data_IF_731538630815
#
_entry.id   IF_731538630815
#
_cell.length_a   1.000
_cell.length_b   1.000
_cell.length_c   1.000
_cell.angle_alpha   90.00
_cell.angle_beta   90.00
_cell.angle_gamma   90.00
#
_symmetry.space_group_name_H-M   'P 1'
#
loop_
_entity.id
_entity.type
_entity.pdbx_description
1 polymer ?
#
# COMPACT_ATOMS: atom_id res chain seq x y z
N UNK A 1 8.97 17.18 20.24
CA UNK A 1 10.21 16.86 19.25
C UNK A 1 9.78 15.65 18.09
N UNK A 2 9.67 15.85 17.37
CA UNK A 2 9.19 14.90 15.99
C UNK A 2 10.12 14.16 15.86
N UNK A 3 9.60 12.85 16.26
CA UNK A 3 10.89 11.47 16.28
C UNK A 3 10.55 11.29 14.59
N UNK A 4 12.22 10.72 14.15
CA UNK A 4 12.66 10.66 12.85
C UNK A 4 12.81 9.31 12.58
N UNK A 5 11.87 8.36 11.65
CA UNK A 5 11.92 7.22 11.58
C UNK A 5 12.73 6.78 9.40
N UNK A 6 13.78 6.42 9.90
CA UNK A 6 14.34 6.40 8.58
C UNK A 6 14.02 4.79 7.77
N UNK A 7 13.35 4.52 6.89
CA UNK A 7 13.47 3.19 6.23
C UNK A 7 14.37 3.26 5.13
N UNK A 8 15.01 1.92 4.91
CA UNK A 8 15.83 2.06 3.93
C UNK A 8 15.66 0.66 3.34
N UNK A 9 16.02 1.09 1.85
CA UNK A 9 15.91 0.05 1.00
C UNK A 9 15.57 0.47 -0.26
N UNK A 10 14.71 -0.78 -1.20
CA UNK A 10 14.61 -0.85 -2.43
C UNK A 10 12.80 -0.64 -2.87
N UNK A 11 12.61 -0.07 -3.15
CA UNK A 11 11.39 0.19 -4.02
C UNK A 11 11.48 0.06 -5.45
N UNK A 12 10.38 -0.78 -5.57
CA UNK A 12 10.05 -1.42 -6.73
C UNK A 12 8.59 -1.31 -7.76
N UNK A 13 9.24 -1.17 -8.79
CA UNK A 13 7.95 -1.28 -10.02
C UNK A 13 7.09 -2.72 -9.80
N UNK A 14 6.01 -2.70 -9.82
CA UNK A 14 5.30 -4.20 -9.62
C UNK A 14 4.34 -4.22 -11.19
N UNK A 15 4.41 -4.99 -11.88
CA UNK A 15 3.77 -5.48 -12.89
C UNK A 15 2.63 -6.49 -12.66
N UNK A 16 1.71 -6.30 -12.88
CA UNK A 16 0.55 -6.80 -12.08
C UNK A 16 -0.46 -7.33 -13.08
N UNK A 17 -1.65 -8.46 -13.63
CA UNK A 17 -2.69 -8.49 -14.43
C UNK A 17 -3.59 -8.00 -13.95
N UNK A 18 -4.33 -7.43 -14.42
CA UNK A 18 -5.61 -6.34 -14.70
C UNK A 18 -6.66 -7.11 -15.93
N UNK A 19 -7.12 -8.29 -15.52
CA UNK A 19 -7.86 -8.78 -16.94
C UNK A 19 -6.97 -9.03 -17.85
N UNK A 20 -6.88 -8.78 -19.15
CA UNK A 20 -6.31 -9.04 -20.36
C UNK A 20 -5.23 -8.27 -20.14
N UNK A 21 -4.64 -7.16 -19.70
CA UNK A 21 -3.90 -6.08 -19.41
C UNK A 21 -3.33 -6.35 -18.26
N UNK A 22 -2.14 -5.87 -18.45
CA UNK A 22 -1.29 -5.22 -17.36
C UNK A 22 -1.14 -4.18 -16.63
N UNK A 23 -1.39 -4.14 -15.41
CA UNK A 23 -1.09 -2.37 -14.87
C UNK A 23 0.24 -2.51 -14.56
N UNK A 24 0.63 -1.34 -14.00
CA UNK A 24 1.76 -1.06 -12.76
C UNK A 24 1.30 -0.50 -11.52
N UNK A 25 1.95 -1.33 -10.59
CA UNK A 25 2.25 -0.99 -9.18
C UNK A 25 3.20 -0.32 -8.63
N UNK A 26 3.49 -0.38 -7.54
CA UNK A 26 4.66 -0.07 -6.98
C UNK A 26 4.48 -0.66 -5.23
N UNK A 27 5.48 -1.20 -4.96
CA UNK A 27 5.90 -2.03 -3.70
C UNK A 27 7.48 -2.20 -3.77
N UNK A 28 7.73 -3.31 -2.45
CA UNK A 28 9.20 -3.52 -2.17
C UNK A 28 8.98 -3.40 -0.50
N UNK A 29 9.27 -4.68 0.15
CA UNK A 29 9.44 -4.82 1.59
C UNK A 29 9.18 -3.61 2.52
N UNK A 30 10.83 -2.90 2.55
CA UNK A 30 10.72 -1.78 3.36
C UNK A 30 10.00 -0.62 2.93
N UNK A 31 9.41 -0.19 1.41
CA UNK A 31 8.62 0.28 1.42
C UNK A 31 7.34 0.56 1.73
N UNK A 32 6.61 -1.12 2.01
CA UNK A 32 5.25 -1.24 2.04
C UNK A 32 5.54 -1.48 3.79
N UNK A 33 6.65 -1.55 4.32
CA UNK A 33 6.98 -1.29 5.79
C UNK A 33 6.98 0.06 6.55
N UNK A 34 7.79 0.80 5.39
CA UNK A 34 7.37 2.77 5.43
C UNK A 34 5.86 2.59 5.41
N UNK A 35 5.17 2.67 4.33
CA UNK A 35 3.91 2.99 4.30
C UNK A 35 2.83 2.90 5.37
N UNK A 36 2.64 1.38 6.04
CA UNK A 36 1.93 0.77 6.65
C UNK A 36 2.63 2.15 8.26
N UNK A 37 4.06 1.90 8.22
CA UNK A 37 4.90 2.74 9.66
C UNK A 37 3.80 4.49 9.41
N UNK A 38 3.90 5.18 8.19
CA UNK A 38 3.04 6.24 8.22
C UNK A 38 1.51 6.40 8.50
N UNK A 39 1.01 5.60 7.49
CA UNK A 39 -0.33 5.32 7.86
C UNK A 39 -0.84 5.28 9.69
N UNK A 40 0.02 4.44 10.03
CA UNK A 40 -0.21 3.84 11.54
C UNK A 40 0.19 5.75 12.55
N UNK A 41 1.30 6.28 12.20
CA UNK A 41 1.62 7.38 12.69
C UNK A 41 0.92 8.55 12.67
N UNK A 42 -0.11 8.76 11.55
CA UNK A 42 -0.98 9.61 11.78
C UNK A 42 -2.00 9.88 13.09
N UNK A 43 -1.62 11.29 13.16
CA UNK A 43 -1.98 11.65 14.46
C UNK A 43 -0.70 11.94 15.80
N UNK A 44 0.39 11.46 15.22
CA UNK A 44 1.55 11.40 16.31
C UNK A 44 2.57 12.35 15.88
N UNK A 45 3.41 13.20 16.17
CA UNK A 45 4.67 13.93 15.82
C UNK A 45 5.57 12.60 15.79
N UNK A 46 5.38 11.79 14.41
CA UNK A 46 6.69 11.07 13.74
C UNK A 46 6.35 11.30 12.22
N UNK A 47 7.92 11.69 12.13
CA UNK A 47 8.15 11.43 10.29
C UNK A 47 8.52 10.26 9.89
N UNK A 48 7.98 10.01 9.01
CA UNK A 48 8.54 9.11 8.55
C UNK A 48 9.25 8.83 7.02
N UNK A 49 10.78 8.22 7.19
CA UNK A 49 11.47 9.10 5.93
C UNK A 49 11.94 7.87 5.31
N UNK A 50 11.42 7.71 3.79
CA UNK A 50 12.05 7.05 2.86
C UNK A 50 13.40 6.82 2.64
N UNK A 51 14.48 6.12 2.67
CA UNK A 51 15.61 6.02 1.82
C UNK A 51 16.01 5.27 0.68
N UNK A 52 16.21 5.94 -0.42
CA UNK A 52 16.43 5.01 -1.28
C UNK A 52 17.40 6.16 -2.51
N UNK A 53 17.85 4.74 -3.55
CA UNK A 53 17.92 5.65 -4.75
C UNK A 53 17.19 5.41 -5.85
N UNK A 54 16.68 6.01 -6.75
CA UNK A 54 15.55 5.62 -8.22
C UNK A 54 16.19 6.23 -9.30
N UNK A 55 15.45 6.17 -10.63
CA UNK A 55 16.12 6.75 -11.70
C UNK A 55 15.39 8.28 -12.21
N UNK A 56 15.48 8.72 -12.90
CA UNK A 56 14.40 9.78 -13.66
C UNK A 56 13.52 9.14 -14.42
N UNK A 57 13.10 8.02 -14.71
CA UNK A 57 12.32 7.70 -15.76
C UNK A 57 10.79 7.72 -14.90
N UNK A 58 9.70 7.38 -15.91
CA UNK A 58 8.27 7.33 -15.58
C UNK A 58 7.79 6.91 -14.21
N UNK A 59 8.72 4.82 -13.98
CA UNK A 59 8.05 4.53 -12.80
C UNK A 59 8.76 4.47 -11.88
N UNK A 60 9.83 5.55 -11.91
CA UNK A 60 10.70 6.38 -10.96
C UNK A 60 10.21 7.45 -10.40
N UNK A 61 9.30 7.56 -11.08
CA UNK A 61 8.28 9.41 -10.48
C UNK A 61 6.97 8.58 -10.14
N UNK A 62 5.98 7.50 -10.60
CA UNK A 62 5.35 7.06 -10.17
C UNK A 62 5.29 6.06 -8.37
N UNK A 63 6.79 5.41 -8.16
CA UNK A 63 7.36 5.36 -7.21
C UNK A 63 7.27 6.66 -6.17
N UNK A 64 7.97 7.79 -6.22
CA UNK A 64 8.10 8.89 -5.85
C UNK A 64 6.96 9.61 -5.24
N UNK A 65 5.97 9.37 -6.37
CA UNK A 65 4.16 9.78 -6.01
C UNK A 65 3.66 9.33 -5.11
N UNK A 66 4.12 7.80 -5.12
CA UNK A 66 2.99 6.76 -3.96
C UNK A 66 3.57 7.39 -2.81
N UNK A 67 5.23 7.64 -2.72
CA UNK A 67 5.92 7.82 -1.11
C UNK A 67 4.83 9.04 -0.79
N UNK A 68 4.96 10.02 -1.88
CA UNK A 68 4.61 11.36 -1.35
C UNK A 68 2.96 11.41 -0.96
N UNK A 69 2.37 11.09 -1.52
CA UNK A 69 0.82 10.78 -1.76
C UNK A 69 0.88 9.59 0.20
N UNK A 70 1.54 8.67 0.49
CA UNK A 70 1.38 8.31 1.09
C UNK A 70 1.64 8.69 2.54
N UNK A 71 1.99 10.10 2.94
CA UNK A 71 2.86 10.66 3.27
C UNK A 71 4.21 10.22 4.03
N UNK A 72 5.20 9.70 3.16
CA UNK A 72 6.65 9.46 3.17
C UNK A 72 7.21 10.85 2.89
N UNK A 73 8.13 10.67 3.95
CA UNK A 73 9.32 12.11 3.70
C UNK A 73 10.21 11.50 2.61
N UNK A 74 10.36 11.80 1.80
CA UNK A 74 11.13 11.96 0.64
C UNK A 74 12.87 12.82 0.46
N UNK A 75 13.08 13.17 1.79
CA UNK A 75 14.17 13.80 1.86
C UNK A 75 15.99 13.34 1.44
N UNK A 76 15.49 12.14 1.14
CA UNK A 76 17.00 11.07 1.55
C UNK A 76 16.48 10.25 0.04
N UNK A 77 15.50 10.41 -0.84
CA UNK A 77 15.12 9.93 -1.97
C UNK A 77 16.44 10.29 -2.87
N UNK A 78 17.55 9.76 -3.61
CA UNK A 78 18.19 10.00 -4.29
C UNK A 78 17.70 9.50 -6.11
N UNK A 79 18.36 10.71 -7.11
CA UNK A 79 18.07 10.42 -8.71
C UNK A 79 19.41 9.85 -9.21
N UNK A 80 19.57 8.40 -9.79
CA UNK A 80 20.58 7.96 -10.34
C UNK A 80 20.45 8.76 -12.09
N UNK A 81 21.54 9.06 -12.40
CA UNK A 81 21.42 9.62 -13.62
C UNK A 81 21.51 8.45 -15.07
N UNK A 82 21.92 7.16 -14.33
CA UNK A 82 22.23 6.15 -15.22
C UNK A 82 21.20 4.89 -14.99
N UNK A 83 20.57 5.02 -14.06
CA UNK A 83 20.03 3.82 -13.73
C UNK A 83 18.62 4.50 -13.41
N UNK A 84 17.86 3.04 -13.03
CA UNK A 84 16.16 3.49 -13.18
C UNK A 84 15.92 2.43 -12.03
N UNK A 85 14.59 2.37 -11.64
CA UNK A 85 13.80 1.65 -10.28
C UNK A 85 14.01 0.39 -11.06
N UNK A 86 13.82 -0.81 -10.16
CA UNK A 86 13.97 -2.27 -10.37
C UNK A 86 12.47 -2.72 -10.39
N UNK A 87 12.07 -3.58 -11.85
CA UNK A 87 10.69 -3.91 -11.87
C UNK A 87 10.67 -5.38 -11.37
N UNK A 88 9.60 -5.81 -10.77
CA UNK A 88 9.11 -7.48 -10.75
C UNK A 88 8.06 -7.51 -11.60
N UNK A 89 7.76 -8.86 -12.44
CA UNK A 89 6.41 -9.15 -13.07
C UNK A 89 5.51 -10.30 -11.72
N UNK A 90 4.20 -10.51 -11.71
CA UNK A 90 3.40 -11.43 -11.42
C UNK A 90 2.93 -12.17 -12.65
N UNK A 91 3.03 -13.74 -12.38
CA UNK A 91 2.29 -14.20 -13.22
C UNK A 91 1.51 -14.75 -12.25
N UNK A 92 0.45 -15.39 -12.52
CA UNK A 92 -0.59 -16.41 -12.03
C UNK A 92 -0.51 -17.58 -13.06
N UNK A 93 -0.36 -18.61 -12.40
CA UNK A 93 -0.86 -20.09 -13.47
C UNK A 93 -2.44 -20.24 -13.19
N UNK A 94 -2.38 -21.43 -14.59
CA UNK A 94 -4.10 -21.74 -14.37
C UNK A 94 -4.48 -22.77 -13.26
N UNK A 95 -3.86 -21.92 -12.03
CA UNK A 95 -4.27 -22.77 -10.72
C UNK A 95 -4.30 -21.84 -10.11
N UNK A 96 -3.84 -20.73 -10.31
CA UNK A 96 -3.58 -19.66 -9.43
C UNK A 96 -2.16 -19.31 -8.42
N UNK A 97 -1.03 -20.68 -8.32
CA UNK A 97 0.05 -20.22 -8.39
C UNK A 97 0.74 -19.18 -8.82
N UNK A 98 1.65 -18.30 -7.62
CA UNK A 98 2.25 -16.83 -8.58
C UNK A 98 3.91 -17.43 -8.48
N UNK A 99 4.05 -16.95 -9.40
CA UNK A 99 5.73 -16.83 -10.17
C UNK A 99 6.02 -15.45 -10.18
N UNK A 100 7.41 -15.05 -9.89
CA UNK A 100 7.89 -13.72 -9.97
C UNK A 100 8.80 -13.46 -10.78
N UNK A 101 8.64 -12.77 -11.66
CA UNK A 101 10.25 -12.87 -12.12
C UNK A 101 10.70 -11.22 -12.21
N UNK A 102 11.98 -11.22 -11.96
CA UNK A 102 12.54 -9.74 -11.44
C UNK A 102 13.99 -9.14 -12.26
N UNK A 103 13.48 -7.99 -12.44
CA UNK A 103 14.72 -6.66 -13.17
C UNK A 103 15.25 -6.19 -12.29
N UNK A 104 15.97 -6.48 -11.55
CA UNK A 104 16.25 -4.99 -10.01
C UNK A 104 18.08 -5.66 -9.91
N UNK A 105 18.99 -6.03 -11.37
CA UNK A 105 20.21 -6.36 -10.74
C UNK A 105 21.37 -4.92 -11.43
N UNK A 106 20.54 -3.88 -11.77
CA UNK A 106 20.97 -2.62 -12.31
C UNK A 106 20.68 -1.38 -11.50
N UNK A 107 19.20 -1.93 -10.69
CA UNK A 107 18.84 -0.49 -10.05
C UNK A 107 19.36 0.29 -9.50
N UNK A 108 19.18 1.25 -9.52
CA UNK A 108 19.54 2.62 -8.65
C UNK A 108 19.90 2.47 -7.18
N UNK A 109 19.08 1.48 -6.78
CA UNK A 109 19.18 1.33 -5.39
C UNK A 109 20.27 0.47 -4.75
N UNK A 110 20.96 -0.02 -5.19
CA UNK A 110 22.16 -0.82 -5.36
C UNK A 110 22.99 -0.01 -5.19
N UNK A 111 23.20 0.83 -5.67
CA UNK A 111 24.23 2.10 -5.68
C UNK A 111 24.25 2.63 -4.11
N UNK A 112 23.47 2.50 -2.83
CA UNK A 112 23.39 3.15 -2.01
C UNK A 112 24.27 2.80 -1.02
N UNK A 113 24.64 3.71 -0.59
CA UNK A 113 26.40 3.48 0.45
C UNK A 113 27.37 3.02 -0.41
N UNK A 114 27.47 3.23 -2.05
CA UNK A 114 28.49 2.67 -2.67
C UNK A 114 30.03 3.71 -2.11
N UNK A 115 30.00 4.70 -1.63
CA UNK A 115 30.89 5.64 -1.71
C UNK A 115 31.07 6.14 -0.37
N UNK A 116 32.07 6.73 0.62
CA UNK A 116 31.68 7.74 1.84
C UNK A 116 31.74 8.43 1.89
N UNK A 117 31.08 9.63 0.77
CA UNK A 117 30.39 10.69 0.26
C UNK A 117 28.87 10.33 -0.10
N UNK A 118 28.36 8.86 0.33
CA UNK A 118 27.53 8.94 -0.51
C UNK A 118 26.42 9.28 0.76
N UNK A 119 25.06 10.15 -0.53
CA UNK A 119 24.24 11.04 0.81
C UNK A 119 23.34 10.31 1.42
N UNK A 120 22.80 9.03 1.47
CA UNK A 120 22.08 8.80 2.02
C UNK A 120 23.23 8.28 3.53
N UNK A 121 23.92 8.25 3.81
CA UNK A 121 24.99 8.16 5.34
C UNK A 121 23.70 9.80 6.36
N UNK A 122 23.28 10.62 5.47
CA UNK A 122 22.90 12.00 6.22
C UNK A 122 21.50 11.29 6.74
N UNK A 123 20.88 10.09 6.23
CA UNK A 123 19.91 9.54 7.41
C UNK A 123 19.64 9.30 8.19
N UNK A 124 20.98 8.60 8.67
CA UNK A 124 21.03 8.05 9.42
C UNK A 124 21.99 8.54 10.44
N UNK A 125 22.29 9.88 10.18
CA UNK A 125 22.66 10.53 11.39
C UNK A 125 21.62 12.11 11.83
N UNK A 126 20.15 11.35 11.13
CA UNK A 126 19.47 12.29 11.23
C UNK A 126 17.59 11.88 12.10
N UNK A 127 18.05 10.19 12.09
CA UNK A 127 17.34 9.34 12.41
C UNK A 127 17.34 8.75 13.88
N UNK A 128 16.17 9.33 14.54
CA UNK A 128 15.83 8.51 16.17
C UNK A 128 15.81 6.74 16.05
N UNK A 129 15.38 6.21 14.69
CA UNK A 129 15.03 5.35 14.60
C UNK A 129 15.18 4.61 12.81
N UNK A 130 16.25 3.76 12.48
CA UNK A 130 16.37 3.53 11.48
C UNK A 130 15.52 2.25 11.44
N UNK A 131 15.18 1.75 9.81
CA UNK A 131 14.78 0.18 9.52
C UNK A 131 15.06 -0.06 8.47
N UNK A 132 15.54 -1.34 8.24
CA UNK A 132 16.04 -2.20 7.22
C UNK A 132 16.05 -3.45 7.39
N UNK A 133 16.00 -4.32 6.10
CA UNK A 133 15.67 -5.82 6.00
C UNK A 133 17.26 -6.35 5.84
N UNK A 134 16.73 -7.81 5.78
CA UNK A 134 17.77 -8.78 4.96
C UNK A 134 18.27 -8.21 3.13
N UNK A 135 16.90 -7.71 2.76
CA UNK A 135 16.68 -7.77 0.76
C UNK A 135 17.64 -6.25 1.23
N UNK A 136 17.58 -5.33 1.79
CA UNK A 136 18.39 -4.41 2.01
C UNK A 136 19.97 -4.53 1.88
N UNK A 137 20.26 -5.30 2.77
CA UNK A 137 21.42 -5.79 2.90
C UNK A 137 21.85 -6.71 1.41
N UNK A 138 21.12 -7.24 1.08
CA UNK A 138 21.24 -8.68 -0.37
C UNK A 138 21.30 -7.54 -2.04
N UNK A 139 21.07 -6.32 -1.63
CA UNK A 139 21.11 -5.62 -2.82
C UNK A 139 22.34 -4.61 -2.91
N UNK A 140 23.36 -4.57 -2.06
CA UNK A 140 23.85 -3.87 -1.84
C UNK A 140 25.83 -4.42 -2.25
N UNK A 141 26.77 -3.99 -2.43
CA UNK A 141 28.18 -4.69 -2.29
C UNK A 141 28.37 -4.90 -1.27
N UNK A 142 29.31 -5.40 -0.82
CA UNK A 142 30.05 -5.61 0.45
C UNK A 142 30.87 -4.34 1.41
N UNK A 143 30.77 -3.61 0.01
CA UNK A 143 31.75 -2.34 1.02
C UNK A 143 30.90 -1.81 1.08
N UNK A 144 29.41 -1.52 0.31
CA UNK A 144 28.34 -0.68 0.60
C UNK A 144 27.46 -1.48 2.13
N UNK A 145 27.58 -2.77 2.33
CA UNK A 145 26.94 -2.89 3.45
C UNK A 145 28.08 -2.68 4.77
N UNK A 146 29.32 -3.07 4.32
CA UNK A 146 30.38 -3.06 5.76
C UNK A 146 29.83 -1.20 6.15
N UNK A 147 29.65 -0.26 5.15
CA UNK A 147 29.66 1.42 5.33
C UNK A 147 28.28 1.60 6.09
N UNK A 148 27.21 1.18 5.65
CA UNK A 148 25.86 0.99 6.47
C UNK A 148 25.93 0.63 7.91
N UNK A 149 26.73 -0.13 7.83
CA UNK A 149 27.09 -1.22 9.16
C UNK A 149 28.03 -0.49 9.63
N UNK A 150 28.86 0.21 9.59
CA UNK A 150 29.53 1.00 10.59
C UNK A 150 28.77 2.79 10.91
N UNK A 151 28.15 3.20 9.69
CA UNK A 151 27.30 3.88 10.07
C UNK A 151 26.25 4.16 11.19
N UNK A 152 25.96 2.80 11.17
CA UNK A 152 24.51 2.87 12.26
C UNK A 152 25.17 2.12 13.71
N UNK A 153 26.84 1.52 13.75
CA UNK A 153 27.16 1.27 14.93
C UNK A 153 27.86 2.03 15.70
N UNK A 154 27.99 3.21 14.95
CA UNK A 154 28.74 4.50 15.63
C UNK A 154 27.40 5.56 15.78
N UNK A 155 26.50 5.77 15.12
CA UNK A 155 25.28 6.60 15.22
C UNK A 155 24.57 6.01 16.79
N UNK A 156 24.54 4.81 16.53
CA UNK A 156 24.09 4.04 17.80
C UNK A 156 24.63 4.62 19.20
N UNK A 157 25.94 4.90 19.52
CA UNK A 157 26.19 5.33 20.89
C UNK A 157 26.14 6.66 20.87
N UNK A 158 25.22 7.64 19.94
CA UNK A 158 24.64 8.55 20.49
C UNK A 158 22.88 9.19 20.79
N UNK A 159 22.42 7.63 20.77
CA UNK A 159 21.14 6.87 20.85
C UNK A 159 20.34 6.51 19.96
N UNK A 160 20.37 6.27 18.53
CA UNK A 160 19.91 6.06 17.70
C UNK A 160 19.38 4.74 17.57
N UNK A 161 18.28 4.24 17.35
CA UNK A 161 17.21 2.88 17.37
C UNK A 161 17.70 2.07 16.24
N UNK A 162 18.43 0.88 15.81
CA UNK A 162 18.23 0.34 14.56
C UNK A 162 16.70 -1.35 14.71
N UNK A 163 16.07 -0.84 14.23
CA UNK A 163 15.12 -2.27 13.78
C UNK A 163 15.33 -3.05 12.35
N UNK A 164 15.71 -3.99 12.87
CA UNK A 164 16.09 -4.84 11.81
C UNK A 164 14.98 -6.27 11.19
N UNK A 165 14.74 -6.13 10.14
CA UNK A 165 13.82 -7.78 9.91
C UNK A 165 15.05 -8.30 8.72
N UNK A 166 14.97 -9.92 9.31
CA UNK A 166 16.07 -11.09 8.38
C UNK A 166 15.38 -11.03 6.56
N UNK A 167 14.42 -11.26 7.10
CA UNK A 167 13.48 -11.02 5.39
C UNK A 167 14.07 -11.67 4.48
N UNK A 168 14.79 -13.22 4.63
CA UNK A 168 15.52 -13.87 3.54
C UNK A 168 15.48 -14.53 2.35
N UNK A 169 15.86 -14.08 1.26
CA UNK A 169 15.85 -14.41 -0.12
C UNK A 169 16.92 -14.59 -0.70
N UNK A 170 16.94 -16.10 -0.57
CA UNK A 170 18.33 -16.67 -1.29
C UNK A 170 18.73 -16.11 -2.33
N UNK A 171 17.75 -16.15 -3.48
CA UNK A 171 18.57 -16.13 -4.93
C UNK A 171 18.78 -14.29 -5.08
N UNK A 172 18.81 -12.90 -3.80
CA UNK A 172 19.44 -12.19 -4.00
C UNK A 172 21.17 -12.09 -3.26
N UNK A 173 20.93 -13.23 -2.31
CA UNK A 173 22.44 -13.75 -2.08
C UNK A 173 23.76 -14.19 -2.87
N UNK A 174 24.72 -14.10 -2.83
CA UNK A 174 25.45 -14.20 -3.65
C UNK A 174 25.72 -15.82 -2.88
N UNK A 175 25.75 -16.13 -1.74
CA UNK A 175 25.70 -17.36 -1.12
C UNK A 175 24.73 -17.58 -0.33
N UNK A 176 23.88 -18.84 1.01
CA UNK A 176 24.00 -18.62 1.91
C UNK A 176 24.72 -18.30 2.93
N UNK A 177 26.22 -18.38 2.93
CA UNK A 177 27.24 -18.30 4.13
C UNK A 177 27.11 -16.48 4.38
N UNK A 178 27.31 -16.08 3.00
CA UNK A 178 27.38 -14.68 3.18
C UNK A 178 25.99 -14.05 3.44
N UNK A 179 24.82 -14.44 3.00
CA UNK A 179 23.57 -14.05 3.48
C UNK A 179 23.73 -13.99 5.28
N UNK A 180 24.15 -15.80 5.67
CA UNK A 180 23.55 -15.65 7.19
C UNK A 180 25.09 -15.09 8.01
N UNK A 181 26.17 -14.97 7.45
CA UNK A 181 27.46 -14.00 8.25
C UNK A 181 26.59 -12.45 8.50
N UNK A 182 25.89 -11.68 7.22
CA UNK A 182 26.01 -10.04 7.27
C UNK A 182 24.46 -10.36 8.04
N UNK A 183 23.48 -11.27 7.76
CA UNK A 183 22.05 -11.41 8.57
C UNK A 183 22.67 -11.46 10.17
N UNK A 184 23.56 -12.12 10.57
CA UNK A 184 24.25 -11.88 11.75
C UNK A 184 25.20 -10.90 12.25
N UNK A 185 25.70 -10.74 11.52
CA UNK A 185 26.52 -9.36 11.54
C UNK A 185 25.56 -8.38 11.97
N UNK A 186 23.96 -8.34 11.18
CA UNK A 186 23.45 -6.85 11.67
C UNK A 186 22.81 -7.24 12.92
N UNK A 187 22.29 -8.37 13.41
CA UNK A 187 21.67 -8.71 14.34
C UNK A 187 22.52 -8.51 15.66
N UNK A 188 24.06 -7.90 15.49
CA UNK A 188 24.73 -7.85 16.61
C UNK A 188 24.79 -6.10 16.91
N UNK A 189 23.86 -5.18 16.26
CA UNK A 189 23.45 -3.72 16.08
C UNK A 189 21.94 -3.53 16.08
N UNK A 190 21.51 -4.52 16.18
CA UNK A 190 19.79 -4.05 16.08
C UNK A 190 19.77 -4.56 17.73
N UNK A 191 18.43 -3.17 17.71
CA UNK A 191 17.93 -2.82 19.02
C UNK A 191 16.17 -3.58 19.34
N UNK A 192 15.32 -3.41 17.90
CA UNK A 192 14.46 -4.03 18.07
C UNK A 192 14.16 -4.67 16.41
N UNK A 193 14.16 -6.59 17.28
CA UNK A 193 13.97 -7.44 16.42
C UNK A 193 12.67 -7.90 15.45
N UNK A 194 12.78 -7.99 14.00
CA UNK A 194 11.82 -8.28 13.80
C UNK A 194 11.68 -9.70 12.43
N UNK A 195 12.72 -10.74 13.19
CA UNK A 195 12.54 -11.95 12.45
C UNK A 195 11.66 -12.37 11.86
N UNK A 196 11.47 -13.21 11.22
CA UNK A 196 10.14 -13.89 10.21
C UNK A 196 10.77 -15.93 10.72
N UNK A 197 9.74 -16.69 11.55
CA UNK A 197 10.28 -17.97 11.76
C UNK A 197 10.68 -18.43 10.59
N UNK A 198 9.85 -19.37 9.42
CA UNK A 198 10.47 -19.36 8.51
C UNK A 198 11.88 -19.04 7.65
N UNK A 199 12.03 -18.32 7.84
CA UNK A 199 12.81 -17.46 7.34
C UNK A 199 14.70 -17.69 8.15
N UNK A 200 14.37 -17.26 9.34
CA UNK A 200 15.54 -17.45 9.92
C UNK A 200 15.67 -19.16 10.07
N UNK A 201 14.66 -20.44 10.25
CA UNK A 201 14.55 -21.07 10.10
C UNK A 201 15.60 -22.05 8.24
N UNK A 202 15.18 -21.52 7.71
CA UNK A 202 15.56 -21.22 6.27
C UNK A 202 17.00 -21.25 6.18
N UNK A 203 17.88 -20.26 6.46
CA UNK A 203 18.69 -19.45 6.67
C UNK A 203 19.75 -19.97 8.23
N UNK A 204 19.17 -20.18 8.91
CA UNK A 204 20.24 -20.47 10.19
C UNK A 204 20.31 -22.26 10.67
N UNK A 205 19.58 -22.99 10.38
CA UNK A 205 19.04 -24.23 10.32
C UNK A 205 18.37 -24.90 11.59
N UNK A 206 17.69 -23.98 12.51
CA UNK A 206 17.29 -23.86 14.21
C UNK A 206 15.69 -24.57 13.90
N UNK A 207 15.89 -25.87 14.72
CA UNK A 207 15.02 -26.79 14.80
C UNK A 207 13.73 -26.36 15.46
N UNK A 208 13.61 -25.18 16.42
CA UNK A 208 12.59 -24.71 17.16
C UNK A 208 12.53 -23.08 17.01
N UNK A 209 10.95 -22.44 17.09
CA UNK A 209 10.96 -21.24 17.62
C UNK A 209 11.82 -20.60 18.74
N UNK A 210 12.48 -21.24 19.74
CA UNK A 210 13.01 -21.33 20.97
C UNK A 210 14.29 -20.55 20.56
N UNK A 211 14.69 -21.69 19.73
CA UNK A 211 16.32 -21.92 19.51
C UNK A 211 16.72 -20.04 18.73
N UNK A 212 15.88 -20.04 17.95
CA UNK A 212 15.58 -18.60 16.89
C UNK A 212 15.70 -17.19 18.37
N UNK A 213 14.84 -17.19 18.92
CA UNK A 213 14.39 -16.59 19.99
C UNK A 213 15.86 -16.50 20.74
N UNK A 214 16.40 -17.57 21.28
CA UNK A 214 17.64 -17.40 21.89
C UNK A 214 19.15 -16.70 21.46
N UNK A 215 19.19 -17.36 19.66
CA UNK A 215 20.29 -16.95 19.21
C UNK A 215 20.10 -15.24 18.90
N UNK A 216 19.07 -14.65 18.69
CA UNK A 216 18.75 -13.66 18.26
C UNK A 216 18.64 -12.78 19.32
N UNK A 217 18.75 -12.97 20.53
CA UNK A 217 18.59 -12.22 21.91
C UNK A 217 20.44 -12.58 22.30
N UNK A 218 20.82 -13.34 21.90
CA UNK A 218 22.40 -13.52 22.25
C UNK A 218 23.18 -12.53 21.43
N UNK A 219 22.39 -11.96 20.64
CA UNK A 219 23.50 -10.45 20.01
C UNK A 219 22.97 -9.51 20.26
N UNK A 220 21.73 -9.19 21.12
CA UNK A 220 21.59 -8.06 21.85
C UNK A 220 20.34 -7.22 21.48
N UNK A 221 19.86 -7.83 20.92
CA UNK A 221 18.39 -6.87 20.53
C UNK A 221 17.36 -7.36 21.64
N UNK A 222 16.48 -6.12 22.37
CA UNK A 222 15.88 -5.46 23.49
C UNK A 222 14.38 -5.71 23.33
N UNK A 223 13.66 -5.82 21.98
CA UNK A 223 12.69 -5.44 22.33
C UNK A 223 12.57 -6.18 20.75
N UNK A 224 11.07 -6.90 20.05
CA UNK A 224 10.99 -6.89 18.98
C UNK A 224 9.48 -8.13 19.12
N UNK A 225 10.14 -8.97 17.98
CA UNK A 225 8.51 -9.86 17.63
C UNK A 225 8.97 -10.81 16.94
N UNK A 226 9.39 -12.35 16.84
CA UNK A 226 9.40 -12.99 16.08
C UNK A 226 8.13 -13.74 15.75
N UNK A 227 7.68 -13.33 14.08
CA UNK A 227 6.57 -13.36 13.10
C UNK A 227 6.49 -14.77 12.64
N UNK A 228 5.16 -15.60 13.81
CA UNK A 228 5.25 -16.99 13.35
C UNK A 228 3.76 -17.22 12.16
N UNK A 229 3.87 -16.03 11.04
CA UNK A 229 2.28 -16.35 10.18
C UNK A 229 0.73 -16.71 11.06
N UNK A 230 0.46 -17.50 11.27
CA UNK A 230 -0.93 -17.28 11.25
C UNK A 230 -1.18 -17.71 12.78
N UNK A 231 0.15 -18.69 13.65
CA UNK A 231 0.21 -18.65 14.89
C UNK A 231 0.36 -17.30 15.54
N UNK A 232 0.50 -16.15 14.77
CA UNK A 232 0.69 -14.98 15.56
C UNK A 232 1.93 -14.56 16.36
N UNK A 233 2.58 -13.57 16.03
CA UNK A 233 3.64 -13.20 16.72
C UNK A 233 4.18 -13.48 18.18
N UNK A 234 5.32 -14.31 18.84
CA UNK A 234 6.13 -14.30 19.84
C UNK A 234 7.12 -13.16 20.24
N UNK A 235 6.99 -12.10 21.22
CA UNK A 235 7.43 -11.41 21.98
C UNK A 235 9.27 -11.51 22.19
N UNK A 236 10.21 -10.52 21.75
CA UNK A 236 11.68 -10.67 21.82
C UNK A 236 11.88 -9.88 22.97
N UNK A 237 12.90 -10.29 24.38
CA UNK A 237 12.62 -11.52 24.29
C UNK A 237 11.29 -11.62 24.92
N UNK A 238 10.89 -13.35 25.14
CA UNK A 238 10.36 -14.14 25.05
C UNK A 238 9.18 -13.67 26.62
N UNK A 239 7.82 -13.22 26.87
CA UNK A 239 7.09 -13.32 27.72
C UNK A 239 6.36 -14.26 28.02
N UNK A 240 6.78 -14.98 29.36
CA UNK A 240 6.12 -15.96 29.82
C UNK A 240 3.63 -15.51 29.86
N UNK A 241 3.71 -14.45 29.17
CA UNK A 241 2.21 -14.12 29.22
C UNK A 241 1.65 -14.37 27.78
N UNK A 242 1.52 -15.40 27.82
CA UNK A 242 0.38 -16.02 26.36
C UNK A 242 -0.48 -14.89 26.02
N UNK A 243 -0.28 -14.19 24.79
CA UNK A 243 -1.68 -13.42 23.84
C UNK A 243 -1.82 -14.52 22.72
N UNK A 244 -2.89 -14.66 23.15
CA UNK A 244 -3.92 -15.77 21.53
C UNK A 244 -4.10 -14.62 20.51
N UNK A 245 -3.43 -14.83 19.61
CA UNK A 245 -3.73 -13.80 18.11
C UNK A 245 -4.54 -14.56 17.60
N UNK A 246 -5.82 -13.84 16.76
CA UNK A 246 -6.69 -15.30 15.94
C UNK A 246 -6.39 -14.70 14.24
N UNK A 247 -6.46 -16.15 13.99
CA UNK A 247 -5.80 -15.95 12.25
C UNK A 247 -6.66 -15.41 11.35
N UNK A 248 -6.30 -14.95 10.44
CA UNK A 248 -7.43 -14.64 9.32
C UNK A 248 -8.68 -15.08 9.02
N UNK A 249 -9.56 -14.28 8.88
CA UNK A 249 -11.08 -15.46 8.53
C UNK A 249 -10.80 -15.66 7.08
N UNK A 250 -10.36 -14.66 6.17
CA UNK A 250 -10.01 -15.13 4.37
C UNK A 250 -8.31 -14.64 4.25
N UNK A 251 -7.67 -15.48 3.43
CA UNK A 251 -6.81 -15.26 2.62
C UNK A 251 -6.83 -15.20 1.62
N UNK A 252 -6.41 -13.91 0.80
CA UNK A 252 -6.77 -14.20 -0.84
C UNK A 252 -5.00 -13.81 -1.32
N UNK A 253 -4.21 -12.98 -0.13
CA UNK A 253 -2.71 -12.47 -0.60
C UNK A 253 -1.72 -12.41 0.51
N UNK A 254 -1.00 -13.57 0.53
CA UNK A 254 0.09 -12.80 1.88
C UNK A 254 0.94 -11.88 1.73
N UNK A 255 0.98 -11.73 0.17
CA UNK A 255 1.77 -10.39 0.28
C UNK A 255 1.67 -9.28 1.07
N UNK A 256 2.98 -8.56 1.81
CA UNK A 256 3.07 -7.59 2.41
C UNK A 256 2.71 -7.49 4.11
N UNK A 257 2.15 -9.50 4.21
CA UNK A 257 1.76 -9.47 5.90
C UNK A 257 2.74 -8.96 6.81
N UNK A 258 4.04 -9.50 6.32
CA UNK A 258 5.37 -9.05 7.35
C UNK A 258 5.55 -7.68 7.29
N UNK A 259 5.48 -7.38 6.15
CA UNK A 259 5.85 -6.08 6.29
C UNK A 259 4.45 -4.91 6.51
N UNK A 260 3.68 -5.09 6.50
CA UNK A 260 2.32 -4.50 7.44
C UNK A 260 2.70 -4.73 8.66
N UNK A 261 2.69 -6.18 9.06
CA UNK A 261 3.04 -6.40 10.81
C UNK A 261 4.19 -5.08 11.22
N UNK A 262 5.67 -5.20 10.61
CA UNK A 262 6.50 -4.47 11.16
C UNK A 262 5.98 -2.82 11.28
N UNK A 263 5.38 -2.13 9.81
CA UNK A 263 4.84 -0.83 10.34
C UNK A 263 4.54 -0.36 10.79
N UNK A 264 3.06 -1.41 11.24
CA UNK A 264 2.08 -1.15 12.32
C UNK A 264 2.58 -1.21 13.59
N UNK A 265 3.77 -2.38 13.99
CA UNK A 265 4.72 -2.25 15.22
C UNK A 265 5.63 -1.15 15.47
N UNK A 266 5.94 -1.05 14.16
CA UNK A 266 7.33 0.22 14.56
C UNK A 266 6.82 1.74 15.14
N UNK A 267 5.39 1.89 14.34
CA UNK A 267 4.69 3.00 14.75
C UNK A 267 3.74 3.16 16.00
N UNK A 268 3.85 1.81 16.72
CA UNK A 268 3.12 1.58 17.55
C UNK A 268 4.35 1.65 18.75
N UNK A 269 5.41 1.32 18.65
CA UNK A 269 6.60 1.76 19.49
C UNK A 269 6.98 3.10 19.78
N UNK A 270 6.98 3.54 18.26
CA UNK A 270 7.27 4.72 18.18
C UNK A 270 6.92 6.26 18.89
N UNK A 271 5.08 5.97 19.00
CA UNK A 271 4.13 6.25 19.71
C UNK A 271 4.14 6.07 21.35
N UNK A 272 5.03 5.05 22.04
CA UNK A 272 5.26 4.63 23.45
C UNK A 272 3.73 3.96 23.79
N UNK A 273 3.40 3.21 22.73
CA UNK A 273 2.67 2.19 23.70
C UNK A 273 3.43 0.76 23.77
N UNK A 274 2.64 0.05 24.80
CA UNK A 274 3.17 -0.80 25.38
C UNK A 274 3.10 -2.33 24.53
N UNK A 275 4.31 -3.04 24.62
CA UNK A 275 4.97 -4.31 23.59
C UNK A 275 3.63 -5.16 23.15
N UNK A 276 2.92 -5.01 24.17
CA UNK A 276 1.25 -6.11 23.97
C UNK A 276 0.75 -5.26 23.02
N UNK A 277 0.44 -4.07 23.04
CA UNK A 277 -0.52 -3.24 22.49
C UNK A 277 0.41 -3.49 21.01
N UNK A 278 1.12 -3.17 20.62
CA UNK A 278 2.12 -2.90 19.39
C UNK A 278 2.09 -4.81 18.53
N UNK A 279 2.09 -5.12 19.37
CA UNK A 279 1.96 -6.75 19.09
C UNK A 279 0.52 -7.23 18.53
N UNK A 280 -0.24 -6.74 19.04
CA UNK A 280 -1.59 -6.80 18.71
C UNK A 280 -2.05 -6.06 17.56
N UNK A 281 -1.55 -4.76 17.55
CA UNK A 281 -1.96 -3.86 16.67
C UNK A 281 -1.84 -4.11 14.89
N UNK A 282 -0.04 -4.84 15.38
CA UNK A 282 0.83 -5.09 13.88
C UNK A 282 0.09 -6.71 13.67
N UNK A 283 -0.47 -7.61 14.52
CA UNK A 283 -0.97 -8.74 14.14
C UNK A 283 -2.16 -8.70 13.16
N UNK A 284 -3.17 -7.29 13.65
CA UNK A 284 -4.23 -7.16 13.50
C UNK A 284 -4.22 -6.34 11.66
N UNK A 285 -3.06 -5.87 11.93
CA UNK A 285 -3.02 -5.26 10.45
C UNK A 285 -2.41 -5.99 9.54
N UNK A 286 -1.76 -6.88 9.94
CA UNK A 286 -0.60 -8.11 9.16
C UNK A 286 -2.17 -8.69 8.46
N UNK A 287 -3.42 -9.42 9.19
CA UNK A 287 -4.49 -10.00 9.29
C UNK A 287 -5.52 -9.38 7.97
N UNK A 288 -5.62 -8.51 8.10
CA UNK A 288 -6.18 -7.87 7.11
C UNK A 288 -5.70 -7.20 5.94
N UNK A 289 -4.65 -7.14 5.73
CA UNK A 289 -3.78 -7.44 4.75
C UNK A 289 -3.84 -8.62 3.97
N UNK A 290 -3.71 -9.83 4.87
CA UNK A 290 -3.54 -11.10 3.71
C UNK A 290 -5.30 -11.11 3.39
N UNK A 291 -5.79 -10.53 3.87
CA UNK A 291 -7.42 -10.68 3.32
C UNK A 291 -7.98 -9.77 2.22
N UNK A 292 -7.04 -8.89 1.26
CA UNK A 292 -6.73 -8.11 0.25
C UNK A 292 -5.76 -8.39 -1.18
N UNK A 293 -6.08 -8.65 -2.18
CA UNK A 293 -4.78 -8.74 -3.72
C UNK A 293 -3.82 -7.10 -3.51
N UNK A 294 -2.70 -7.77 -3.32
CA UNK A 294 -1.60 -7.05 -3.30
C UNK A 294 -0.96 -6.87 -2.26
N UNK A 295 0.50 -5.88 -1.65
CA UNK A 295 0.98 -5.69 -0.72
C UNK A 295 0.69 -4.27 -0.27
N UNK A 296 -0.18 -3.55 0.07
CA UNK A 296 -0.46 -2.48 0.16
C UNK A 296 -1.88 -1.93 0.65
N UNK A 297 -2.86 -2.27 1.21
CA UNK A 297 -3.79 -1.81 1.25
C UNK A 297 -4.36 -0.52 0.71
N UNK A 298 -5.41 -0.39 -0.12
CA UNK A 298 -6.10 0.63 -0.84
C UNK A 298 -6.27 1.79 0.44
N UNK A 299 -6.40 2.69 0.82
CA UNK A 299 -6.52 3.96 1.33
C UNK A 299 -7.87 3.97 2.00
N UNK A 300 -8.93 4.30 0.84
CA UNK A 300 -10.34 3.84 0.71
C UNK A 300 -10.16 1.81 0.08
N UNK A 301 -11.06 1.24 0.77
CA UNK A 301 -11.47 -0.02 -0.08
C UNK A 301 -11.75 0.07 -1.63
N UNK A 302 -11.59 0.15 -2.93
CA UNK A 302 -12.03 -0.32 -3.78
C UNK A 302 -13.65 -1.19 -3.51
N UNK A 303 -14.43 -0.29 -3.02
CA UNK A 303 -15.61 -0.76 -2.36
C UNK A 303 -15.86 -1.05 -4.01
N UNK A 304 -17.48 -1.97 -4.45
CA UNK A 304 -17.44 -2.56 -5.96
C UNK A 304 -18.53 -1.11 -5.87
N UNK A 305 -18.83 -0.66 -7.36
CA UNK A 305 -19.12 0.45 -7.53
C UNK A 305 -20.79 0.52 -7.36
N UNK A 306 -21.50 1.08 -6.80
CA UNK A 306 -22.87 0.93 -6.49
C UNK A 306 -23.36 1.44 -7.70
N UNK A 307 -24.35 0.58 -8.28
CA UNK A 307 -24.45 0.26 -9.57
C UNK A 307 -26.04 0.68 -9.23
N UNK A 308 -26.71 2.07 -10.06
CA UNK A 308 -27.92 2.47 -9.83
C UNK A 308 -28.31 2.68 -11.60
N UNK A 309 -29.40 1.79 -11.19
CA UNK A 309 -30.32 1.93 -12.68
C UNK A 309 -31.85 2.53 -12.41
N UNK A 310 -32.14 3.76 -13.28
CA UNK A 310 -33.45 4.67 -12.86
C UNK A 310 -34.16 4.71 -14.51
N UNK A 311 -35.48 5.07 -14.21
CA UNK A 311 -36.20 5.08 -15.77
C UNK A 311 -37.28 6.48 -15.64
N UNK A 312 -37.27 6.85 -16.89
CA UNK A 312 -38.15 8.12 -16.91
C UNK A 312 -38.96 7.96 -18.27
N UNK A 313 -40.28 9.14 -18.61
CA UNK A 313 -40.47 9.00 -20.16
C UNK A 313 -39.98 10.17 -20.47
N UNK A 314 -40.12 10.28 -21.65
CA UNK A 314 -39.93 11.70 -22.46
C UNK A 314 -40.45 11.84 -23.31
N UNK A 315 -40.76 13.00 -23.81
CA UNK A 315 -42.08 13.60 -24.27
C UNK A 315 -41.59 13.67 -25.84
N UNK A 316 -42.53 12.58 -26.85
CA UNK A 316 -42.40 12.67 -27.71
C UNK A 316 -41.63 13.75 -28.55
N UNK A 317 -42.12 14.74 -29.01
CA UNK A 317 -42.14 15.93 -29.21
C UNK A 317 -40.66 16.65 -29.30
N UNK A 318 -39.91 16.30 -27.86
CA UNK A 318 -38.47 16.54 -27.39
C UNK A 318 -37.69 15.69 -28.17
N UNK A 319 -38.27 14.58 -28.71
CA UNK A 319 -37.15 13.74 -29.10
C UNK A 319 -35.72 14.33 -29.19
N UNK A 320 -35.35 14.60 -30.60
CA UNK A 320 -34.55 15.22 -31.36
C UNK A 320 -33.55 16.07 -30.62
N UNK A 321 -34.08 17.24 -29.70
CA UNK A 321 -33.54 17.95 -28.91
C UNK A 321 -32.94 17.26 -27.96
N UNK A 322 -33.55 16.99 -26.99
CA UNK A 322 -32.96 16.26 -25.81
C UNK A 322 -31.80 15.22 -26.58
N UNK A 323 -32.19 14.30 -27.15
CA UNK A 323 -30.69 13.83 -27.87
C UNK A 323 -29.45 14.96 -28.44
N UNK A 324 -30.11 15.85 -28.72
CA UNK A 324 -29.16 16.85 -29.15
C UNK A 324 -28.46 17.07 -28.33
N UNK A 325 -28.96 17.64 -27.41
CA UNK A 325 -28.93 18.25 -25.68
C UNK A 325 -27.68 17.11 -24.87
N UNK A 326 -28.27 15.77 -25.25
CA UNK A 326 -27.32 15.14 -24.12
C UNK A 326 -26.05 14.37 -25.08
N UNK A 327 -26.15 14.80 -25.61
CA UNK A 327 -24.31 14.18 -27.10
C UNK A 327 -23.70 15.52 -26.91
N UNK A 328 -24.04 16.52 -26.11
CA UNK A 328 -23.16 17.63 -25.88
C UNK A 328 -23.61 18.23 -24.59
N UNK A 329 -23.68 17.42 -23.41
CA UNK A 329 -23.68 17.68 -22.11
C UNK A 329 -22.60 18.93 -21.61
N UNK A 330 -23.19 20.13 -20.79
CA UNK A 330 -22.25 20.78 -20.42
C UNK A 330 -20.93 20.43 -19.77
N UNK A 331 -20.05 20.89 -20.20
CA UNK A 331 -18.62 20.55 -19.51
C UNK A 331 -18.56 21.14 -17.56
N UNK A 332 -19.69 21.53 -17.44
CA UNK A 332 -19.50 21.93 -15.76
C UNK A 332 -20.26 21.26 -15.25
N UNK A 333 -21.57 20.45 -15.66
CA UNK A 333 -22.13 19.28 -15.23
C UNK A 333 -21.75 18.11 -15.19
N UNK A 334 -20.44 17.96 -16.67
CA UNK A 334 -19.70 16.52 -16.27
C UNK A 334 -18.89 16.31 -15.13
N UNK A 335 -18.37 17.86 -14.86
CA UNK A 335 -17.27 18.16 -13.93
C UNK A 335 -17.68 18.03 -12.51
N UNK A 336 -19.39 18.71 -12.14
CA UNK A 336 -19.84 18.03 -10.67
C UNK A 336 -19.78 16.88 -10.67
N UNK A 337 -20.28 16.08 -11.55
CA UNK A 337 -20.78 14.63 -11.53
C UNK A 337 -19.30 13.99 -11.57
N UNK A 338 -18.37 13.90 -11.85
CA UNK A 338 -17.30 13.59 -12.05
C UNK A 338 -16.62 14.21 -10.28
N UNK A 339 -16.94 15.00 -9.73
CA UNK A 339 -16.69 15.36 -8.55
C UNK A 339 -17.15 14.63 -7.40
N UNK A 340 -18.69 14.48 -7.90
CA UNK A 340 -19.21 13.79 -6.97
C UNK A 340 -19.28 12.02 -7.24
N UNK A 341 -17.98 11.81 -7.41
CA UNK A 341 -17.81 10.28 -7.21
C UNK A 341 -18.77 9.72 -8.56
N UNK A 342 -19.90 9.99 -9.41
CA UNK A 342 -20.20 9.30 -10.41
C UNK A 342 -19.22 8.94 -11.74
N UNK A 343 -19.02 7.68 -11.90
CA UNK A 343 -18.63 7.19 -13.30
C UNK A 343 -19.49 6.36 -13.98
N UNK A 344 -19.38 5.95 -15.19
CA UNK A 344 -19.40 4.93 -15.90
C UNK A 344 -21.30 5.63 -16.39
N UNK A 345 -21.48 6.24 -16.41
CA UNK A 345 -22.81 7.22 -16.93
C UNK A 345 -23.26 7.13 -18.07
N UNK A 346 -24.49 5.97 -18.37
CA UNK A 346 -24.77 5.80 -19.49
C UNK A 346 -26.86 6.41 -19.62
N UNK A 347 -26.90 7.13 -20.40
CA UNK A 347 -28.45 7.01 -20.69
C UNK A 347 -29.01 6.49 -21.91
N UNK A 348 -30.08 5.74 -22.06
CA UNK A 348 -30.66 4.89 -23.39
C UNK A 348 -31.63 5.29 -23.61
N UNK A 349 -32.64 5.59 -24.62
CA UNK A 349 -33.52 5.78 -24.85
C UNK A 349 -34.33 4.39 -25.88
N UNK A 350 -35.66 4.07 -25.48
CA UNK A 350 -36.16 3.19 -26.26
C UNK A 350 -37.32 3.90 -26.73
N UNK A 351 -37.14 3.49 -28.41
CA UNK A 351 -38.25 4.05 -29.20
C UNK A 351 -39.12 2.82 -29.65
N UNK A 352 -40.65 3.08 -29.50
CA UNK A 352 -41.39 4.19 -29.99
C UNK A 352 -41.71 4.71 -28.66
N UNK A 353 -41.64 3.92 -27.76
CA UNK A 353 -42.33 3.91 -26.08
C UNK A 353 -41.61 5.15 -25.60
N UNK A 354 -40.71 6.36 -26.30
CA UNK A 354 -40.19 7.26 -25.55
C UNK A 354 -39.41 7.47 -24.05
N UNK A 355 -39.04 5.86 -23.57
CA UNK A 355 -38.61 5.69 -22.32
C UNK A 355 -37.22 5.47 -22.18
N UNK A 356 -36.84 6.31 -21.36
CA UNK A 356 -35.25 6.32 -21.23
C UNK A 356 -35.13 5.62 -19.68
N UNK A 357 -33.47 4.68 -19.69
CA UNK A 357 -33.10 4.38 -18.92
C UNK A 357 -31.68 4.98 -18.41
N UNK A 358 -31.40 5.11 -17.44
CA UNK A 358 -30.39 5.81 -16.50
C UNK A 358 -29.58 4.45 -16.44
N UNK A 359 -28.18 4.54 -16.17
CA UNK A 359 -27.21 3.69 -15.73
C UNK A 359 -26.12 4.87 -15.05
N UNK A 360 -25.69 4.69 -13.94
CA UNK A 360 -24.18 4.82 -13.67
C UNK A 360 -24.01 4.30 -12.25
N UNK A 361 -22.10 4.17 -12.39
CA UNK A 361 -21.62 3.62 -11.28
C UNK A 361 -21.17 5.10 -9.88
N UNK A 362 -21.76 4.31 -8.80
CA UNK A 362 -20.98 5.47 -7.33
C UNK A 362 -20.30 4.98 -6.78
N UNK A 363 -19.05 5.98 -6.69
CA UNK A 363 -17.64 5.46 -6.12
C UNK A 363 -17.42 6.26 -4.83
N UNK A 364 -18.24 6.87 -4.32
CA UNK A 364 -17.69 7.90 -3.00
C UNK A 364 -18.06 6.94 -1.75
N UNK A 365 -18.28 7.56 -1.20
CA UNK A 365 -18.34 7.29 0.92
C UNK A 365 -19.79 7.38 1.51
N UNK A 366 -20.52 8.65 0.97
CA UNK A 366 -21.73 9.31 1.07
C UNK A 366 -22.65 9.81 -0.16
N UNK A 367 -23.22 9.08 -0.57
CA UNK A 367 -24.24 9.15 -1.60
C UNK A 367 -24.98 10.43 -1.35
N UNK A 368 -25.71 10.58 -0.22
CA UNK A 368 -26.45 11.51 -0.30
C UNK A 368 -25.86 13.06 -0.33
N UNK A 369 -24.61 12.88 0.43
CA UNK A 369 -24.05 14.24 0.87
C UNK A 369 -23.39 14.76 -1.00
N UNK A 370 -23.23 13.67 -2.19
CA UNK A 370 -22.71 14.09 -2.69
C UNK A 370 -23.56 14.51 -3.99
N UNK A 371 -25.01 13.74 -3.25
CA UNK A 371 -26.12 14.27 -4.44
C UNK A 371 -26.45 15.43 -3.96
N UNK A 372 -26.69 15.73 -2.10
CA UNK A 372 -26.63 17.41 -2.03
C UNK A 372 -25.49 18.08 -3.02
N UNK A 373 -24.55 17.82 -3.02
CA UNK A 373 -23.57 18.45 -3.97
C UNK A 373 -23.91 18.87 -5.71
N UNK A 374 -24.60 17.87 -6.33
CA UNK A 374 -24.97 18.09 -7.19
C UNK A 374 -26.32 18.74 -7.89
N UNK A 375 -27.02 18.41 -6.51
CA UNK A 375 -28.63 19.36 -6.44
C UNK A 375 -28.36 20.97 -5.77
N UNK A 376 -27.09 21.04 -5.68
CA UNK A 376 -26.51 22.35 -5.09
C UNK A 376 -25.85 23.23 -6.22
N UNK A 377 -25.32 22.84 -7.01
CA UNK A 377 -24.95 23.27 -8.24
C UNK A 377 -25.40 24.21 -9.39
N UNK A 378 -24.86 24.99 -9.69
CA UNK A 378 -25.68 26.32 -10.14
C UNK A 378 -25.54 25.63 -11.61
N UNK A 379 -25.30 24.88 -12.21
CA UNK A 379 -24.87 24.46 -13.66
C UNK A 379 -25.79 23.58 -13.69
N UNK A 380 -25.85 22.58 -12.89
CA UNK A 380 -26.52 21.78 -12.87
C UNK A 380 -27.74 21.88 -12.60
N UNK A 381 -28.46 22.95 -12.02
CA UNK A 381 -29.58 23.85 -12.03
C UNK A 381 -30.61 24.03 -13.23
N UNK A 382 -29.34 24.67 -13.95
CA UNK A 382 -29.77 25.38 -14.65
C UNK A 382 -29.36 24.48 -15.72
N UNK A 383 -28.62 23.28 -16.51
CA UNK A 383 -28.93 22.18 -17.02
C UNK A 383 -30.46 21.71 -16.88
N UNK A 384 -30.97 21.55 -15.55
CA UNK A 384 -31.79 20.74 -15.00
C UNK A 384 -33.62 21.48 -16.11
N UNK A 385 -33.20 22.95 -15.49
CA UNK A 385 -34.78 24.09 -16.04
C UNK A 385 -34.52 23.72 -17.77
N UNK A 386 -33.62 23.55 -18.44
CA UNK A 386 -33.50 23.07 -20.17
C UNK A 386 -33.83 21.57 -20.09
N UNK A 387 -33.30 20.47 -19.22
CA UNK A 387 -33.78 19.01 -19.85
C UNK A 387 -35.01 18.98 -19.05
N UNK A 388 -35.18 19.03 -17.99
CA UNK A 388 -36.67 18.45 -17.12
C UNK A 388 -37.76 19.21 -17.35
N UNK A 389 -38.01 19.63 -18.29
CA UNK A 389 -39.42 20.17 -18.79
C UNK A 389 -39.81 18.87 -20.24
N UNK A 390 -38.36 18.55 -20.54
CA UNK A 390 -38.96 17.00 -21.39
C UNK A 390 -39.08 15.86 -21.30
N UNK A 391 -38.54 15.71 -19.70
CA UNK A 391 -38.64 14.44 -19.40
C UNK A 391 -40.66 14.65 -18.40
N UNK A 392 -40.47 13.16 -18.81
CA UNK A 392 -42.00 12.30 -18.21
C UNK A 392 -42.08 11.80 -16.79
N UNK A 393 -41.94 11.93 -15.73
CA UNK A 393 -41.93 11.19 -14.81
C UNK A 393 -43.04 10.24 -14.60
N UNK A 394 -42.57 8.54 -13.93
CA UNK A 394 -43.43 7.67 -14.47
C UNK A 394 -44.73 7.92 -13.19
N UNK A 395 -45.68 7.25 -13.29
CA UNK A 395 -46.80 7.13 -11.85
C UNK A 395 -46.03 6.24 -11.17
N UNK A 396 -45.25 5.43 -11.48
CA UNK A 396 -44.53 3.90 -10.51
C UNK A 396 -43.24 4.61 -9.31
N UNK A 397 -43.20 5.91 -9.82
CA UNK A 397 -41.68 6.14 -9.04
C UNK A 397 -42.64 6.38 -7.29
N UNK A 398 -41.41 6.27 -6.97
CA UNK A 398 -41.53 6.69 -5.05
C UNK A 398 -41.87 8.43 -4.67
N UNK A 399 -42.60 8.73 -3.21
CA UNK A 399 -42.00 9.75 -3.42
C UNK A 399 -41.05 10.55 -3.35
N UNK A 400 -40.86 11.86 -4.10
CA UNK A 400 -39.65 12.46 -4.18
C UNK A 400 -38.84 12.40 -5.12
N UNK A 401 -38.93 11.09 -5.75
CA UNK A 401 -38.46 10.51 -7.26
C UNK A 401 -38.66 12.11 -8.30
N UNK A 402 -37.58 11.91 -9.22
CA UNK A 402 -38.13 12.31 -10.59
C UNK A 402 -37.85 11.39 -11.17
N UNK A 403 -36.28 10.59 -11.78
CA UNK A 403 -36.05 9.33 -11.91
C UNK A 403 -36.75 8.39 -11.43
N UNK A 404 -37.23 7.43 -11.50
CA UNK A 404 -37.93 6.08 -10.98
C UNK A 404 -36.83 5.15 -10.57
N UNK A 405 -36.27 4.93 -9.29
CA UNK A 405 -35.25 4.02 -9.19
C UNK A 405 -35.72 2.83 -9.35
N UNK A 406 -34.62 1.72 -9.70
CA UNK A 406 -34.74 0.48 -10.37
C UNK A 406 -33.63 -0.51 -9.38
N UNK A 407 -33.80 -2.02 -9.18
CA UNK A 407 -33.11 -2.69 -8.36
C UNK A 407 -32.49 -3.77 -9.33
N UNK A 408 -31.06 -3.44 -9.31
CA UNK A 408 -30.11 -4.36 -9.99
C UNK A 408 -30.58 -5.78 -9.77
N UNK A 409 -30.65 -6.99 -10.75
CA UNK A 409 -31.32 -8.13 -10.58
C UNK A 409 -30.12 -9.19 -11.16
N UNK A 410 -28.95 -8.54 -11.84
CA UNK A 410 -27.99 -9.64 -12.08
C UNK A 410 -26.65 -8.46 -12.30
N UNK A 411 -25.58 -8.76 -12.44
CA UNK A 411 -24.20 -7.97 -13.02
C UNK A 411 -23.74 -9.59 -13.18
N UNK A 412 -22.92 -8.94 -14.41
CA UNK A 412 -21.28 -9.79 -14.60
C UNK A 412 -20.37 -8.68 -14.83
N UNK A 413 -19.03 -8.85 -14.53
CA UNK A 413 -17.86 -7.99 -13.89
C UNK A 413 -17.34 -7.91 -15.74
#
# INVERSE_FOLDING_TARGET
MTLRIACIGEPLAEISHYGETFGVGFAGDTLNTAIYCAREAKGHDIDVQYVCAIGHDALSEGALNLMRREGLGTNYVTRDPARQIGIYAIQNDIHGERSFHYWRDSSAARQMFSTDASPHLKSIKSADLVYLSGITLAILSQDARDRLWRALAEQRASGLKVAFDSNYRPNLWETPEIASREIARFWKITDIALPTHEDETALFGDAERRAILDRILATGPKTGALKCGQDGPIQIPHSAETSSYKAAETVIDTTGAGDSFNGAYLAAIASGKPERTALALAHDLARRVVGHKGAILPQNPIRPAQRMGSVIGLRPEDLDEYVKLHANVWPGVLARLKASHFTNYSIYLKEPECLMFGYFEYTGDDFDTDNAAIANDPITQDWWKVCGPMQVPLEIRNQGEWWAEMREVFHMD
#
